data_IF_600444271648
#
_entry.id   IF_600444271648
#
_cell.length_a   1.000
_cell.length_b   1.000
_cell.length_c   1.000
_cell.angle_alpha   90.00
_cell.angle_beta   90.00
_cell.angle_gamma   90.00
#
_symmetry.space_group_name_H-M   'P 1'
#
loop_
_entity.id
_entity.type
_entity.pdbx_description
1 polymer ?
#
# COMPACT_ATOMS: atom_id res chain seq x y z
N UNK A 1 3.82 -29.40 26.90
CA UNK A 1 1.91 -28.57 26.83
C UNK A 1 1.82 -28.42 28.01
N UNK A 2 1.74 -27.08 28.73
CA UNK A 2 1.45 -27.37 30.00
C UNK A 2 -0.22 -27.84 30.32
N UNK A 3 -0.70 -27.30 29.32
CA UNK A 3 -2.37 -28.03 29.19
C UNK A 3 -2.08 -29.76 29.40
N UNK A 4 -1.77 -29.67 28.21
CA UNK A 4 -1.29 -31.73 28.13
C UNK A 4 -1.02 -32.42 29.66
N UNK A 5 0.14 -31.77 29.95
CA UNK A 5 0.86 -32.37 31.28
C UNK A 5 0.32 -32.56 32.60
N UNK A 6 -0.75 -31.22 32.68
CA UNK A 6 -1.38 -31.06 33.99
C UNK A 6 -2.94 -31.99 33.62
N UNK A 7 -3.29 -32.03 32.40
CA UNK A 7 -4.36 -33.22 32.49
C UNK A 7 -3.87 -34.22 32.50
N UNK A 8 -2.45 -34.79 32.18
CA UNK A 8 -2.18 -36.27 32.25
C UNK A 8 -1.34 -36.62 33.50
N UNK A 9 -1.03 -35.82 34.41
CA UNK A 9 -0.80 -35.74 35.62
C UNK A 9 -1.47 -34.70 37.11
N UNK A 10 -2.55 -35.31 37.27
CA UNK A 10 -3.32 -34.36 38.13
C UNK A 10 -2.98 -33.85 39.20
N UNK A 11 -2.32 -34.62 39.71
CA UNK A 11 -1.76 -34.71 41.32
C UNK A 11 -0.55 -33.77 41.12
N UNK A 12 0.40 -33.48 39.91
CA UNK A 12 1.15 -32.23 40.47
C UNK A 12 1.14 -31.39 39.05
N UNK A 13 0.51 -30.50 38.99
CA UNK A 13 -0.26 -29.19 38.03
C UNK A 13 0.60 -28.12 38.01
N UNK A 14 1.35 -27.84 36.83
CA UNK A 14 2.31 -26.61 37.04
C UNK A 14 1.26 -25.83 37.08
N UNK A 15 1.52 -24.68 37.98
CA UNK A 15 0.76 -23.68 38.46
C UNK A 15 2.18 -22.06 38.21
N UNK A 16 0.96 -21.26 37.84
CA UNK A 16 2.20 -19.77 37.71
C UNK A 16 1.87 -19.14 36.50
N UNK A 17 2.89 -18.42 36.24
CA UNK A 17 3.17 -17.26 35.24
C UNK A 17 3.54 -18.50 33.96
N UNK A 18 3.62 -17.92 32.62
CA UNK A 18 4.32 -18.80 31.74
C UNK A 18 5.49 -18.21 31.42
N UNK A 19 6.37 -19.17 31.21
CA UNK A 19 7.60 -19.37 31.50
C UNK A 19 8.64 -19.04 29.77
N UNK A 20 9.68 -18.07 29.63
CA UNK A 20 9.99 -18.11 27.84
C UNK A 20 10.49 -19.79 27.13
N UNK A 21 10.63 -20.83 28.20
CA UNK A 21 10.65 -21.63 27.57
C UNK A 21 9.79 -22.82 27.39
N UNK A 22 8.69 -22.50 27.78
CA UNK A 22 7.30 -23.08 28.10
C UNK A 22 6.70 -22.33 27.03
N UNK A 23 6.94 -21.23 26.44
CA UNK A 23 6.29 -20.44 25.10
C UNK A 23 6.79 -21.05 23.78
N UNK A 24 8.51 -20.92 23.85
CA UNK A 24 9.13 -21.05 23.07
C UNK A 24 9.15 -23.28 22.67
N UNK A 25 8.32 -24.00 23.37
CA UNK A 25 7.79 -24.84 23.33
C UNK A 25 6.80 -25.23 22.72
N UNK A 26 5.91 -24.24 22.82
CA UNK A 26 4.38 -24.16 22.57
C UNK A 26 4.60 -24.27 21.03
N UNK A 27 4.77 -22.51 20.71
CA UNK A 27 5.54 -21.93 19.38
C UNK A 27 5.56 -23.54 18.87
N UNK A 28 7.18 -23.97 19.14
CA UNK A 28 7.47 -24.83 17.89
C UNK A 28 6.13 -26.31 17.78
N UNK A 29 5.84 -26.49 18.90
CA UNK A 29 5.03 -27.51 18.47
C UNK A 29 3.42 -27.07 18.10
N UNK A 30 3.13 -26.22 18.08
CA UNK A 30 1.86 -25.15 17.19
C UNK A 30 2.36 -25.21 15.74
N UNK A 31 3.59 -25.32 15.24
CA UNK A 31 4.58 -24.73 14.17
C UNK A 31 4.22 -26.39 13.60
N UNK A 32 4.85 -26.69 13.84
CA UNK A 32 5.07 -28.52 13.98
C UNK A 32 4.03 -28.94 13.25
N UNK A 33 2.71 -29.18 14.65
CA UNK A 33 1.45 -29.67 14.25
C UNK A 33 1.08 -29.17 12.68
N UNK A 34 1.30 -27.45 12.70
CA UNK A 34 0.43 -27.23 11.46
C UNK A 34 1.18 -27.84 10.39
N UNK A 35 3.11 -27.29 10.28
CA UNK A 35 2.89 -28.44 9.63
C UNK A 35 2.99 -30.04 9.02
N UNK A 36 2.78 -30.51 9.92
CA UNK A 36 2.59 -32.03 9.50
C UNK A 36 1.04 -31.78 8.86
N UNK A 37 0.54 -30.89 9.23
CA UNK A 37 -1.00 -31.11 8.26
C UNK A 37 -1.22 -30.45 6.95
N UNK A 38 -0.37 -29.85 6.56
CA UNK A 38 -0.11 -29.02 5.37
C UNK A 38 0.79 -29.30 4.64
N UNK A 39 1.91 -29.70 4.94
CA UNK A 39 2.88 -30.65 4.04
C UNK A 39 3.41 -31.69 4.87
N UNK A 40 2.52 -32.46 4.47
CA UNK A 40 2.42 -34.01 5.18
C UNK A 40 3.81 -34.55 4.04
N UNK A 41 3.37 -34.89 3.08
CA UNK A 41 3.70 -35.59 1.69
C UNK A 41 4.90 -34.67 1.57
N UNK A 42 5.35 -33.15 1.55
CA UNK A 42 6.89 -33.11 1.32
C UNK A 42 7.54 -33.38 2.94
N UNK A 43 7.29 -33.10 4.01
CA UNK A 43 7.86 -33.73 5.10
C UNK A 43 8.45 -35.33 4.80
N UNK A 44 7.57 -36.34 4.36
CA UNK A 44 7.95 -37.74 4.43
C UNK A 44 8.96 -37.67 3.05
N UNK A 45 9.00 -37.17 2.19
CA UNK A 45 9.84 -36.94 0.97
C UNK A 45 11.33 -36.57 1.80
N UNK A 46 11.07 -35.40 2.47
CA UNK A 46 12.63 -34.83 2.64
C UNK A 46 13.25 -35.87 3.91
N UNK A 47 12.25 -36.50 4.69
CA UNK A 47 12.61 -37.72 5.89
C UNK A 47 13.02 -38.48 5.08
N UNK A 48 12.93 -39.20 3.94
CA UNK A 48 13.61 -40.12 2.97
C UNK A 48 14.41 -40.06 2.23
N UNK A 49 14.77 -38.57 2.33
CA UNK A 49 15.89 -37.95 1.40
C UNK A 49 15.22 -37.83 -0.11
N UNK A 50 14.07 -38.05 -0.60
CA UNK A 50 13.96 -38.06 -1.84
C UNK A 50 13.66 -36.76 -2.67
N UNK A 51 13.65 -36.49 -3.85
CA UNK A 51 13.04 -35.21 -4.53
C UNK A 51 11.86 -35.19 -4.47
N UNK A 52 11.45 -33.65 -4.25
CA UNK A 52 10.43 -32.94 -4.18
C UNK A 52 10.00 -32.96 -5.34
N UNK A 53 8.45 -33.14 -5.46
CA UNK A 53 7.53 -32.85 -6.91
C UNK A 53 8.04 -31.98 -7.38
N UNK A 54 7.63 -31.59 -8.40
CA UNK A 54 7.88 -30.28 -9.72
C UNK A 54 6.35 -28.98 -9.04
N UNK A 55 5.66 -29.96 -8.62
CA UNK A 55 4.52 -29.69 -8.43
C UNK A 55 4.41 -29.11 -6.88
N UNK A 56 5.56 -29.08 -5.71
CA UNK A 56 5.82 -28.56 -4.74
C UNK A 56 5.89 -26.90 -4.54
N UNK A 57 5.29 -26.17 -3.40
CA UNK A 57 5.26 -24.58 -3.78
C UNK A 57 6.54 -24.53 -2.41
N UNK A 58 7.14 -25.65 -2.23
CA UNK A 58 8.91 -25.57 -1.49
C UNK A 58 9.91 -26.36 -2.39
N UNK A 59 9.83 -26.38 -3.81
CA UNK A 59 10.60 -26.81 -4.30
C UNK A 59 11.79 -25.54 -4.50
N UNK A 60 11.54 -24.61 -4.24
CA UNK A 60 12.40 -23.34 -4.30
C UNK A 60 12.77 -22.63 -3.36
N UNK A 61 12.46 -23.08 -2.34
CA UNK A 61 12.41 -22.98 -0.62
C UNK A 61 13.97 -23.26 -0.03
N UNK A 62 14.48 -24.40 -0.64
CA UNK A 62 15.59 -25.37 -0.08
C UNK A 62 15.60 -25.69 1.32
N UNK A 63 14.24 -26.45 1.30
CA UNK A 63 13.51 -26.83 2.86
C UNK A 63 14.24 -27.98 3.97
N UNK A 64 14.21 -27.52 5.05
CA UNK A 64 15.18 -29.33 5.27
C UNK A 64 14.29 -29.17 7.35
N UNK A 65 14.46 -30.01 7.61
CA UNK A 65 14.09 -30.49 9.03
C UNK A 65 15.26 -30.63 10.14
N UNK A 66 14.63 -30.04 11.25
CA UNK A 66 15.50 -30.18 11.99
C UNK A 66 15.80 -31.54 13.17
N UNK A 67 16.15 -31.60 13.92
CA UNK A 67 16.32 -32.48 15.01
C UNK A 67 14.68 -32.69 15.82
N UNK A 68 13.43 -31.85 15.80
CA UNK A 68 12.73 -31.99 16.50
C UNK A 68 11.46 -31.56 15.55
N UNK A 69 11.47 -32.22 14.29
CA UNK A 69 10.88 -32.28 12.86
C UNK A 69 9.80 -31.15 12.20
N UNK A 70 11.20 -30.04 12.61
CA UNK A 70 9.96 -28.53 12.11
C UNK A 70 10.57 -28.53 10.94
N UNK A 71 9.82 -28.05 10.26
CA UNK A 71 10.42 -27.53 8.72
C UNK A 71 10.87 -26.03 8.35
N UNK A 72 11.77 -25.49 7.86
CA UNK A 72 12.48 -24.88 7.84
C UNK A 72 13.11 -24.25 6.59
N UNK A 73 13.20 -23.28 6.03
CA UNK A 73 13.96 -22.37 4.69
C UNK A 73 15.36 -22.30 4.99
N UNK A 74 15.98 -22.58 3.97
CA UNK A 74 17.51 -21.98 4.22
C UNK A 74 17.82 -20.45 3.31
N UNK A 75 18.52 -19.89 3.99
CA UNK A 75 19.00 -18.72 3.02
C UNK A 75 20.36 -18.16 2.71
N UNK A 76 20.43 -17.67 1.74
CA UNK A 76 22.04 -17.27 1.57
C UNK A 76 22.39 -16.41 2.57
N UNK A 77 22.44 -16.03 4.03
CA UNK A 77 23.33 -16.33 4.43
C UNK A 77 24.21 -17.75 5.45
N UNK A 78 24.16 -18.39 4.91
CA UNK A 78 24.76 -19.75 5.44
C UNK A 78 25.87 -19.60 6.66
N UNK A 79 26.72 -18.75 5.93
CA UNK A 79 28.07 -18.52 6.06
C UNK A 79 27.87 -17.68 7.58
N UNK A 80 27.41 -16.69 7.71
CA UNK A 80 27.44 -16.09 8.99
C UNK A 80 27.46 -15.90 10.47
N UNK A 81 27.88 -15.36 11.58
CA UNK A 81 27.81 -16.30 12.93
C UNK A 81 26.83 -15.73 13.01
N UNK A 82 25.99 -15.70 13.08
CA UNK A 82 24.59 -15.23 13.76
C UNK A 82 23.80 -16.95 14.12
N UNK A 83 23.25 -16.85 15.18
CA UNK A 83 22.68 -18.10 16.05
C UNK A 83 21.29 -19.09 14.82
N UNK A 84 21.45 -20.43 14.93
CA UNK A 84 20.28 -20.99 14.31
C UNK A 84 19.24 -20.62 13.93
N UNK A 85 18.35 -20.17 14.99
CA UNK A 85 17.47 -19.83 14.90
C UNK A 85 16.98 -18.40 14.12
N UNK A 86 18.01 -17.37 14.15
CA UNK A 86 17.98 -16.61 13.46
C UNK A 86 18.31 -17.00 11.82
N UNK A 87 19.35 -17.15 11.60
CA UNK A 87 19.58 -17.52 10.37
C UNK A 87 18.10 -18.36 9.35
N UNK A 88 17.25 -19.23 9.88
CA UNK A 88 16.50 -19.94 9.05
C UNK A 88 15.35 -19.60 9.77
N UNK A 89 14.38 -19.57 9.01
CA UNK A 89 13.07 -19.08 9.52
C UNK A 89 12.20 -19.94 9.48
N UNK A 90 11.01 -20.77 10.42
CA UNK A 90 10.54 -21.84 10.30
C UNK A 90 9.47 -21.23 9.36
N UNK A 91 8.92 -22.63 8.20
CA UNK A 91 7.93 -22.36 7.25
C UNK A 91 6.41 -22.46 7.75
N UNK A 92 5.66 -21.64 6.87
CA UNK A 92 4.11 -21.42 7.81
C UNK A 92 3.38 -21.56 6.31
N UNK A 93 2.24 -22.00 6.40
CA UNK A 93 1.15 -22.23 5.16
C UNK A 93 0.21 -20.52 5.60
N UNK A 94 0.28 -20.32 4.05
CA UNK A 94 -0.83 -19.14 4.18
C UNK A 94 -1.92 -19.45 4.40
N UNK A 95 -2.90 -20.58 4.18
CA UNK A 95 -3.59 -21.24 4.39
C UNK A 95 -4.39 -21.85 5.80
N UNK A 96 -3.85 -21.14 6.53
CA UNK A 96 -4.20 -21.35 8.01
C UNK A 96 -4.32 -19.86 9.20
N UNK A 97 -5.57 -20.42 9.94
CA UNK A 97 -6.00 -19.90 10.66
C UNK A 97 -4.76 -19.11 11.67
N UNK A 98 -4.18 -19.92 12.36
CA UNK A 98 -2.80 -19.55 12.98
C UNK A 98 -1.67 -19.13 11.88
N UNK A 99 -1.23 -19.33 10.81
CA UNK A 99 -0.47 -17.97 10.07
C UNK A 99 -1.48 -16.78 10.65
N UNK A 100 -3.16 -16.56 10.08
CA UNK A 100 -3.68 -15.10 10.47
C UNK A 100 -2.85 -14.87 11.52
N UNK A 101 -3.15 -15.32 13.05
CA UNK A 101 -3.46 -14.68 14.26
C UNK A 101 -1.58 -14.33 14.46
N UNK A 102 -0.53 -15.28 14.25
CA UNK A 102 0.58 -15.14 13.86
C UNK A 102 0.79 -13.37 13.43
N UNK A 103 0.31 -13.41 11.86
CA UNK A 103 0.36 -12.04 11.44
C UNK A 103 -0.15 -10.77 11.64
N UNK A 104 -1.15 -11.04 12.48
CA UNK A 104 -1.90 -10.09 13.26
C UNK A 104 -0.74 -9.78 14.32
N UNK A 105 -0.82 -10.98 15.36
CA UNK A 105 0.10 -10.15 16.29
C UNK A 105 1.13 -9.50 15.85
N UNK A 106 1.86 -9.90 15.07
CA UNK A 106 2.85 -8.86 14.68
C UNK A 106 2.53 -7.69 13.91
N UNK A 107 1.52 -7.31 13.18
CA UNK A 107 1.27 -6.26 12.73
C UNK A 107 0.90 -5.37 14.00
N UNK A 108 0.36 -5.71 14.90
CA UNK A 108 -0.49 -4.99 15.85
C UNK A 108 1.04 -4.90 17.01
N UNK A 109 2.10 -5.41 17.53
CA UNK A 109 3.23 -5.39 18.33
C UNK A 109 3.96 -4.45 17.15
N UNK A 110 4.08 -4.42 16.50
CA UNK A 110 4.76 -3.82 15.53
C UNK A 110 4.07 -2.33 14.85
N UNK A 111 2.57 -2.07 15.90
CA UNK A 111 2.13 -0.43 15.64
C UNK A 111 1.66 -0.50 14.26
N UNK A 112 1.17 -1.49 13.39
CA UNK A 112 0.74 -1.20 12.33
C UNK A 112 1.29 -0.89 11.20
N UNK A 113 2.73 -1.19 10.59
CA UNK A 113 3.55 -0.34 10.05
C UNK A 113 3.79 -1.11 8.87
N UNK A 114 2.46 -1.56 8.52
CA UNK A 114 2.09 -1.54 7.02
C UNK A 114 2.56 -3.28 6.67
N UNK A 115 2.47 -3.32 5.25
CA UNK A 115 2.63 -4.78 4.51
C UNK A 115 4.15 -5.23 4.95
N UNK A 116 4.43 -4.37 3.55
CA UNK A 116 6.44 -4.46 3.63
C UNK A 116 6.94 -4.73 4.88
N UNK A 117 6.87 -4.08 5.70
CA UNK A 117 7.43 -4.16 7.60
C UNK A 117 6.45 -5.16 8.14
N UNK A 118 5.65 -5.41 8.30
CA UNK A 118 4.82 -6.82 8.67
C UNK A 118 5.80 -7.67 8.39
N UNK A 119 5.73 -8.02 7.26
CA UNK A 119 6.55 -9.08 6.37
C UNK A 119 7.98 -9.30 6.84
N UNK A 120 9.01 -8.11 6.60
CA UNK A 120 10.05 -7.61 7.34
C UNK A 120 10.16 -8.76 8.44
N UNK A 121 9.26 -7.96 9.49
CA UNK A 121 9.67 -8.70 10.41
C UNK A 121 9.34 -9.87 10.88
N UNK A 122 7.99 -10.55 10.13
CA UNK A 122 7.81 -12.22 10.44
C UNK A 122 8.91 -12.42 9.84
N UNK A 123 9.53 -12.58 8.69
CA UNK A 123 10.44 -12.73 8.73
C UNK A 123 12.22 -13.42 9.22
N UNK A 124 11.68 -12.59 10.48
CA UNK A 124 13.05 -12.91 11.45
C UNK A 124 12.86 -13.59 11.84
N UNK A 125 11.38 -14.93 12.04
CA UNK A 125 11.05 -16.23 12.53
C UNK A 125 10.63 -16.81 11.79
N UNK A 126 9.33 -16.50 10.95
CA UNK A 126 8.64 -17.44 10.10
C UNK A 126 8.88 -16.82 8.25
N UNK A 127 8.76 -17.93 7.88
CA UNK A 127 8.62 -18.05 6.15
C UNK A 127 7.41 -18.56 5.76
N UNK A 128 6.30 -17.40 5.40
CA UNK A 128 4.75 -17.80 4.83
C UNK A 128 5.11 -17.64 3.47
N UNK A 129 4.22 -19.21 3.18
CA UNK A 129 4.24 -19.28 1.90
C UNK A 129 3.53 -17.83 1.06
N UNK A 130 3.54 -17.72 -0.16
CA UNK A 130 2.74 -16.57 -0.17
C UNK A 130 2.68 -15.10 0.27
N UNK A 131 3.57 -14.95 1.51
CA UNK A 131 3.87 -14.06 2.26
C UNK A 131 3.04 -12.87 2.13
N UNK A 132 3.59 -12.26 1.21
CA UNK A 132 3.27 -10.99 1.07
C UNK A 132 1.59 -11.05 0.64
N UNK A 133 0.98 -11.62 -0.03
CA UNK A 133 -0.28 -11.77 -0.18
C UNK A 133 -1.34 -11.60 1.00
N UNK A 134 -0.35 -13.07 1.52
CA UNK A 134 -1.45 -13.39 3.07
C UNK A 134 -1.08 -12.38 4.02
N UNK A 135 -0.25 -11.18 4.33
CA UNK A 135 -0.33 -10.01 5.11
C UNK A 135 -1.17 -9.25 4.51
N UNK A 136 -1.17 -8.93 3.20
CA UNK A 136 -2.16 -8.04 2.88
C UNK A 136 -3.73 -8.22 3.20
N UNK A 137 -3.63 -9.52 2.97
CA UNK A 137 -5.08 -10.09 2.84
C UNK A 137 -5.54 -10.21 4.75
N UNK A 138 -4.80 -10.10 5.50
CA UNK A 138 -4.71 -9.79 6.83
C UNK A 138 -4.91 -8.51 7.01
N UNK A 139 -4.06 -7.80 6.94
CA UNK A 139 -3.66 -6.34 7.40
C UNK A 139 -5.17 -5.57 6.57
N UNK A 140 -5.91 -5.89 5.51
CA UNK A 140 -7.14 -5.02 5.02
C UNK A 140 -8.23 -5.44 5.81
N UNK A 141 -8.57 -6.25 6.79
CA UNK A 141 -9.30 -6.37 7.96
C UNK A 141 -8.84 -5.58 9.04
N UNK A 142 -7.81 -4.65 9.08
CA UNK A 142 -7.71 -4.50 10.45
C UNK A 142 -7.75 -2.48 10.09
N UNK A 143 -9.37 -3.17 10.85
CA UNK A 143 -10.19 -1.41 10.80
C UNK A 143 -9.04 0.06 11.53
N UNK A 144 -7.95 -0.12 12.23
CA UNK A 144 -6.62 1.18 12.75
C UNK A 144 -6.44 0.87 11.51
N UNK A 145 -5.72 0.44 10.41
CA UNK A 145 -5.04 0.57 9.02
C UNK A 145 -6.01 0.96 8.22
N UNK A 146 -7.26 0.65 8.31
CA UNK A 146 -8.43 1.22 7.32
C UNK A 146 -9.13 2.42 7.84
N UNK A 147 -9.02 2.85 8.77
CA UNK A 147 -8.87 3.85 9.01
C UNK A 147 -7.70 5.04 8.70
N UNK A 148 -6.91 4.53 8.17
CA UNK A 148 -5.73 5.57 8.14
C UNK A 148 -5.94 6.15 6.34
N UNK A 149 -6.79 5.39 5.66
CA UNK A 149 -6.87 5.20 3.85
C UNK A 149 -7.83 6.23 3.86
N UNK A 150 -8.77 6.17 4.70
CA UNK A 150 -10.49 6.67 4.09
C UNK A 150 -10.49 8.48 4.12
N UNK A 151 -10.19 9.00 2.94
CA UNK A 151 -10.73 10.29 2.27
C UNK A 151 -12.40 10.49 2.35
N UNK A 152 -13.11 11.60 3.05
CA UNK A 152 -14.63 10.94 2.62
C UNK A 152 -14.58 12.88 1.89
N UNK A 153 -15.15 12.64 0.74
CA UNK A 153 -15.11 13.93 -0.24
C UNK A 153 -17.18 13.95 -0.20
N UNK A 154 -17.49 14.51 -0.40
CA UNK A 154 -18.84 15.03 -0.50
C UNK A 154 -19.16 16.55 -0.98
N UNK A 155 -20.21 17.27 -1.19
CA UNK A 155 -20.45 18.43 -1.27
C UNK A 155 -22.18 18.18 -1.44
N UNK A 156 -22.81 19.80 -1.45
CA UNK A 156 -23.88 19.93 -1.69
C UNK A 156 -24.21 21.47 -2.51
N UNK A 157 -25.57 21.61 -3.31
CA UNK A 157 -25.33 23.07 -4.05
C UNK A 157 -25.75 24.28 -2.73
N UNK A 158 -26.06 24.06 -1.92
CA UNK A 158 -26.23 25.15 -0.58
C UNK A 158 -25.49 24.84 0.51
N UNK A 159 -25.25 25.75 0.93
CA UNK A 159 -24.73 26.00 2.75
C UNK A 159 -25.79 24.87 3.91
N UNK A 160 -26.99 24.77 3.99
CA UNK A 160 -27.16 24.08 4.77
C UNK A 160 -27.46 22.88 3.94
N UNK A 161 -27.52 22.44 3.14
CA UNK A 161 -27.57 20.82 2.58
C UNK A 161 -25.87 20.40 3.13
N UNK A 162 -25.24 21.31 2.27
CA UNK A 162 -23.48 21.00 2.35
C UNK A 162 -23.64 20.74 4.40
N UNK A 163 -23.94 21.67 5.14
CA UNK A 163 -23.71 21.75 6.59
C UNK A 163 -24.52 20.39 7.37
N UNK A 164 -25.66 20.29 6.70
CA UNK A 164 -26.71 18.68 7.49
C UNK A 164 -25.75 17.05 7.07
N UNK A 165 -25.41 17.55 5.86
CA UNK A 165 -24.29 16.19 5.03
C UNK A 165 -23.23 16.39 5.97
N UNK A 166 -22.68 17.29 6.37
CA UNK A 166 -20.90 17.43 7.00
C UNK A 166 -21.42 16.50 8.94
N UNK A 167 -22.46 17.30 9.45
CA UNK A 167 -22.92 16.96 10.54
C UNK A 167 -23.43 15.38 10.25
N UNK A 168 -24.35 14.98 9.59
CA UNK A 168 -24.71 13.52 9.27
C UNK A 168 -23.43 12.61 9.37
N UNK A 169 -21.96 13.26 8.18
CA UNK A 169 -20.99 11.96 8.33
C UNK A 169 -20.28 11.98 9.60
N UNK A 170 -20.42 13.16 10.26
CA UNK A 170 -19.64 13.09 11.78
C UNK A 170 -20.37 12.41 12.77
N UNK A 171 -21.36 12.86 12.91
CA UNK A 171 -22.38 11.49 13.77
C UNK A 171 -22.11 10.17 13.45
N UNK A 172 -22.43 9.72 12.17
CA UNK A 172 -22.26 8.39 11.80
C UNK A 172 -20.92 7.61 12.12
N UNK A 173 -19.90 8.30 11.50
CA UNK A 173 -18.46 8.05 11.55
C UNK A 173 -17.66 8.05 13.11
N UNK A 174 -18.42 8.81 14.08
CA UNK A 174 -18.31 8.89 15.30
C UNK A 174 -19.10 7.73 16.24
N UNK A 175 -19.81 7.25 15.39
CA UNK A 175 -20.92 6.17 16.70
C UNK A 175 -20.45 5.10 15.54
N UNK A 176 -19.29 5.04 14.49
CA UNK A 176 -18.83 3.63 14.00
C UNK A 176 -17.18 3.71 14.84
N UNK A 177 -16.92 4.64 15.35
CA UNK A 177 -15.69 5.09 16.42
C UNK A 177 -14.73 5.85 15.43
N UNK A 178 -14.88 5.83 14.25
CA UNK A 178 -14.24 6.90 13.66
C UNK A 178 -14.48 8.11 13.66
N UNK A 179 -13.11 8.79 13.96
CA UNK A 179 -13.02 10.40 14.26
C UNK A 179 -12.78 11.24 13.00
N UNK A 180 -13.54 11.40 12.24
CA UNK A 180 -13.46 12.52 11.13
C UNK A 180 -12.65 13.60 11.29
N UNK A 181 -11.44 14.28 11.11
CA UNK A 181 -10.59 15.49 10.74
C UNK A 181 -10.42 16.01 9.79
N UNK A 182 -9.35 17.07 10.23
CA UNK A 182 -9.05 17.70 8.66
C UNK A 182 -10.10 17.98 8.00
N UNK A 183 -11.29 18.84 8.10
CA UNK A 183 -12.27 18.93 7.68
C UNK A 183 -11.65 20.36 6.76
N UNK A 184 -11.85 20.16 5.56
CA UNK A 184 -11.75 21.44 4.59
C UNK A 184 -12.96 21.51 3.56
N UNK A 185 -12.95 22.50 2.93
CA UNK A 185 -14.21 23.42 2.29
C UNK A 185 -13.59 24.62 1.32
N UNK A 186 -14.43 24.67 0.30
CA UNK A 186 -14.28 25.67 -0.69
C UNK A 186 -15.33 26.96 0.13
N UNK A 187 -16.41 26.71 0.76
CA UNK A 187 -17.26 27.67 1.46
C UNK A 187 -16.60 28.12 2.48
N UNK A 188 -16.67 29.51 2.41
CA UNK A 188 -15.60 30.51 3.84
C UNK A 188 -16.97 30.24 4.81
N UNK A 189 -17.98 30.36 4.68
CA UNK A 189 -19.49 30.54 5.65
C UNK A 189 -19.33 28.94 6.79
N UNK A 190 -19.24 28.05 5.28
CA UNK A 190 -19.24 26.33 6.22
C UNK A 190 -18.15 26.71 7.25
N UNK A 191 -16.91 26.46 6.25
CA UNK A 191 -15.51 26.86 7.29
C UNK A 191 -15.76 27.51 8.64
N UNK A 192 -16.51 28.52 8.08
CA UNK A 192 -16.16 29.23 9.85
C UNK A 192 -17.37 28.67 11.04
N UNK A 193 -18.37 27.87 10.05
CA UNK A 193 -19.66 27.56 11.08
C UNK A 193 -19.16 25.95 11.93
N UNK A 194 -18.17 25.18 11.32
CA UNK A 194 -17.46 24.24 11.20
C UNK A 194 -16.70 24.49 12.51
N UNK A 195 -16.08 25.91 12.54
CA UNK A 195 -15.34 26.32 13.34
C UNK A 195 -15.96 26.55 14.99
N UNK A 196 -17.19 27.14 14.56
CA UNK A 196 -18.21 27.19 15.71
C UNK A 196 -18.79 26.25 16.21
N UNK A 197 -18.99 24.97 15.47
CA UNK A 197 -18.79 23.81 16.01
C UNK A 197 -18.16 22.75 16.62
N UNK A 198 -16.58 23.39 16.14
CA UNK A 198 -15.66 22.47 17.19
C UNK A 198 -15.48 21.26 16.03
N UNK A 199 -15.71 21.14 14.95
CA UNK A 199 -14.94 20.64 14.02
C UNK A 199 -13.21 20.71 13.97
N UNK A 200 -12.78 19.27 13.40
CA UNK A 200 -11.10 19.50 13.54
C UNK A 200 -11.10 20.28 12.00
N UNK A 201 -10.83 20.99 12.25
CA UNK A 201 -10.80 21.83 10.77
C UNK A 201 -9.38 22.21 10.47
N UNK A 202 -8.94 21.98 9.10
CA UNK A 202 -7.53 21.91 8.61
C UNK A 202 -6.51 23.42 8.92
N UNK A 203 -5.83 23.60 9.22
CA UNK A 203 -5.17 24.97 9.82
C UNK A 203 -4.57 25.41 7.94
N UNK A 204 -5.59 26.39 7.87
CA UNK A 204 -5.38 27.00 6.58
C UNK A 204 -3.48 27.47 6.77
N UNK A 205 -3.40 27.71 7.88
CA UNK A 205 -1.73 28.56 7.97
C UNK A 205 -0.39 27.51 8.35
N UNK A 206 -0.29 26.30 8.54
CA UNK A 206 0.80 25.36 8.34
C UNK A 206 0.73 25.09 7.12
N UNK A 207 0.81 25.07 5.82
CA UNK A 207 0.89 24.59 4.59
C UNK A 207 2.36 25.38 3.90
N UNK A 208 3.35 25.07 4.40
CA UNK A 208 4.62 25.99 4.83
C UNK A 208 5.35 25.47 3.08
N UNK A 209 4.32 24.64 2.01
CA UNK A 209 4.84 23.56 1.06
C UNK A 209 3.82 24.56 -0.22
N UNK A 210 2.60 24.78 -0.04
CA UNK A 210 1.45 25.07 -0.48
C UNK A 210 1.09 26.42 -1.09
N UNK A 211 1.07 26.89 -0.40
CA UNK A 211 0.99 28.66 -0.46
C UNK A 211 -0.42 28.94 0.50
N UNK A 212 -1.15 29.81 0.65
CA UNK A 212 -2.34 29.71 1.61
C UNK A 212 -3.43 29.51 0.68
N UNK A 213 -4.24 28.46 0.89
CA UNK A 213 -5.33 27.77 0.54
C UNK A 213 -5.54 26.47 -0.08
N UNK A 214 -4.26 26.46 -0.52
CA UNK A 214 -3.93 24.69 -1.32
C UNK A 214 -3.84 23.56 -0.16
N UNK A 215 -4.38 22.64 -0.09
CA UNK A 215 -4.70 21.33 0.02
C UNK A 215 -4.48 20.13 -0.58
N UNK A 216 -4.78 18.58 -0.05
CA UNK A 216 -4.45 17.27 -0.80
C UNK A 216 -5.58 16.99 -0.49
N UNK A 217 -6.22 16.35 -2.21
CA UNK A 217 -7.35 16.06 -1.93
C UNK A 217 -7.29 14.40 -3.42
N UNK A 218 -7.61 13.56 -2.63
CA UNK A 218 -7.29 12.18 -3.34
C UNK A 218 -6.00 12.15 -3.34
N UNK A 219 -4.55 12.87 -3.26
CA UNK A 219 -3.45 13.15 -3.74
C UNK A 219 -3.47 13.66 -4.66
N UNK A 220 -4.25 14.61 -4.90
CA UNK A 220 -4.30 16.24 -6.20
C UNK A 220 -3.91 17.27 -5.15
N UNK A 221 -3.59 18.01 -5.75
CA UNK A 221 -3.28 19.93 -5.22
C UNK A 221 -4.74 20.16 -5.23
N UNK A 222 -5.03 20.81 -4.37
CA UNK A 222 -6.78 21.79 -4.12
C UNK A 222 -6.88 23.04 -3.89
N UNK A 223 -6.85 23.92 -4.59
CA UNK A 223 -7.17 25.13 -4.20
C UNK A 223 -8.53 25.39 -3.72
N UNK A 224 -8.97 25.87 -2.70
CA UNK A 224 -10.12 25.81 -1.86
C UNK A 224 -11.03 26.93 -2.10
N UNK A 225 -9.89 27.99 -2.16
CA UNK A 225 -10.76 29.36 -3.05
C UNK A 225 -10.74 29.24 -4.21
N UNK A 226 -10.68 29.18 -5.09
CA UNK A 226 -10.61 29.15 -6.20
C UNK A 226 -11.51 28.24 -7.10
N UNK A 227 -11.07 27.10 -5.89
CA UNK A 227 -12.07 25.61 -6.25
C UNK A 227 -11.40 24.93 -7.95
N UNK A 228 -10.36 25.03 -7.87
CA UNK A 228 -9.65 24.19 -9.10
C UNK A 228 -8.85 23.34 -8.45
N UNK A 229 -8.72 21.69 -9.00
CA UNK A 229 -7.63 21.29 -8.65
C UNK A 229 -6.22 21.36 -9.62
N UNK A 230 -5.13 20.62 -9.13
CA UNK A 230 -3.70 21.21 -9.97
C UNK A 230 -3.15 19.63 -9.46
N UNK A 231 -2.00 19.63 -10.24
CA UNK A 231 -0.81 18.37 -10.00
C UNK A 231 0.81 19.27 -9.62
N UNK A 232 0.69 18.48 -8.43
CA UNK A 232 2.03 19.21 -7.58
C UNK A 232 3.33 18.23 -8.51
N UNK A 233 3.91 19.72 -9.05
CA UNK A 233 5.16 19.15 -9.94
C UNK A 233 6.10 19.50 -9.35
N UNK A 234 6.49 20.30 -8.30
CA UNK A 234 7.79 20.65 -7.46
C UNK A 234 8.63 19.36 -7.49
N UNK A 235 8.46 18.44 -6.73
CA UNK A 235 9.13 17.42 -6.58
C UNK A 235 9.86 16.92 -7.73
N UNK A 236 8.67 16.99 -8.83
CA UNK A 236 9.68 16.27 -10.08
C UNK A 236 10.13 17.53 -10.77
N UNK A 237 9.97 18.61 -11.05
CA UNK A 237 10.58 19.70 -12.02
C UNK A 237 11.84 19.70 -10.86
N UNK A 238 12.30 19.41 -9.36
CA UNK A 238 13.34 19.54 -8.53
C UNK A 238 14.63 17.96 -9.36
N UNK A 239 13.35 16.89 -9.22
CA UNK A 239 14.50 15.76 -9.80
C UNK A 239 14.73 15.99 -11.22
N UNK A 240 13.44 16.10 -11.97
CA UNK A 240 14.34 16.20 -13.33
C UNK A 240 15.47 17.45 -13.72
N UNK A 241 15.41 18.38 -13.01
CA UNK A 241 16.52 19.34 -12.98
C UNK A 241 17.92 19.12 -13.12
N UNK A 242 18.00 17.62 -12.35
CA UNK A 242 19.35 16.57 -12.20
C UNK A 242 19.52 16.24 -13.46
N UNK A 243 19.27 16.42 -14.99
CA UNK A 243 19.52 16.44 -16.17
C UNK A 243 20.20 15.06 -16.31
N UNK A 244 19.23 13.70 -15.84
CA UNK A 244 19.84 12.54 -16.22
C UNK A 244 19.08 11.60 -17.49
N UNK A 245 20.09 11.22 -18.64
CA UNK A 245 19.21 10.39 -19.34
C UNK A 245 20.05 9.40 -19.76
N UNK A 246 19.32 8.42 -18.88
CA UNK A 246 19.23 7.26 -18.70
C UNK A 246 17.91 6.03 -18.43
N UNK A 247 16.96 5.30 -18.83
CA UNK A 247 16.67 4.51 -18.46
C UNK A 247 15.59 4.78 -16.91
N UNK A 248 16.41 4.03 -15.87
CA UNK A 248 16.42 3.96 -14.42
C UNK A 248 15.49 5.90 -14.39
N UNK A 249 16.40 6.51 -15.08
CA UNK A 249 15.99 8.09 -14.16
C UNK A 249 14.68 8.35 -14.89
N UNK A 250 14.61 7.74 -16.13
CA UNK A 250 13.29 7.99 -16.61
C UNK A 250 11.75 7.59 -16.05
N UNK A 251 12.62 6.32 -15.48
CA UNK A 251 11.02 5.59 -14.80
C UNK A 251 10.97 6.12 -13.40
N UNK A 252 12.21 6.76 -12.63
CA UNK A 252 12.23 7.15 -11.45
C UNK A 252 11.19 8.72 -11.51
N UNK A 253 11.32 9.12 -12.24
CA UNK A 253 10.58 10.42 -13.06
C UNK A 253 9.08 10.15 -13.07
N UNK A 254 8.49 8.99 -14.09
CA UNK A 254 7.19 8.72 -14.63
C UNK A 254 6.61 8.25 -13.00
N UNK A 255 7.09 7.23 -12.23
CA UNK A 255 6.77 7.18 -10.92
C UNK A 255 6.47 8.10 -10.33
N UNK A 256 6.91 9.30 -10.23
CA UNK A 256 6.76 10.45 -9.19
C UNK A 256 5.50 11.01 -9.92
N UNK A 257 5.08 10.61 -10.72
CA UNK A 257 3.35 11.74 -11.25
C UNK A 257 2.83 10.60 -10.91
N UNK A 258 1.47 11.33 -9.83
CA UNK A 258 0.62 10.85 -9.03
C UNK A 258 -1.22 11.44 -9.86
N UNK A 259 -1.48 10.57 -10.42
CA UNK A 259 -2.93 10.64 -11.85
C UNK A 259 -4.05 9.98 -11.66
N UNK A 260 -4.71 9.78 -10.46
CA UNK A 260 -5.52 8.43 -10.04
C UNK A 260 -7.16 8.82 -10.78
N UNK A 261 -6.89 10.22 -11.42
CA UNK A 261 -8.15 10.91 -11.97
C UNK A 261 -7.84 10.46 -13.47
N UNK A 262 -6.61 10.40 -14.18
CA UNK A 262 -6.80 10.10 -15.50
C UNK A 262 -7.22 11.72 -15.76
N UNK A 263 -6.92 12.98 -15.77
CA UNK A 263 -6.95 14.08 -16.04
C UNK A 263 -5.69 14.64 -16.67
N UNK A 264 -4.32 14.05 -16.74
CA UNK A 264 -3.31 14.22 -16.91
C UNK A 264 -2.84 13.56 -17.94
N UNK A 265 -3.80 12.21 -18.49
CA UNK A 265 -3.53 10.94 -19.61
C UNK A 265 -2.65 11.54 -20.61
N UNK A 266 -3.40 12.93 -21.62
CA UNK A 266 -2.24 12.93 -22.37
C UNK A 266 -0.91 13.13 -22.37
N UNK A 267 -0.47 13.74 -21.29
CA UNK A 267 0.71 14.36 -21.18
C UNK A 267 1.60 12.74 -20.51
N UNK A 268 1.08 11.61 -19.70
CA UNK A 268 1.76 10.95 -18.86
C UNK A 268 1.68 9.20 -20.17
N UNK A 269 0.85 9.36 -21.02
CA UNK A 269 0.97 8.56 -22.14
C UNK A 269 1.95 8.55 -23.00
N UNK A 270 2.62 9.50 -23.47
CA UNK A 270 3.96 9.64 -23.76
C UNK A 270 4.79 9.22 -23.36
N UNK A 271 4.46 9.37 -21.99
CA UNK A 271 5.93 8.48 -20.97
C UNK A 271 5.68 6.93 -21.05
N UNK A 272 4.47 6.15 -20.85
CA UNK A 272 4.21 5.21 -20.89
C UNK A 272 4.89 4.62 -22.57
N UNK A 273 4.58 5.25 -23.78
CA UNK A 273 5.41 4.68 -25.03
C UNK A 273 6.51 4.74 -24.74
N UNK A 274 7.56 6.15 -24.18
CA UNK A 274 8.43 5.83 -24.82
C UNK A 274 9.85 4.91 -23.36
N UNK A 275 8.70 4.44 -22.37
CA UNK A 275 9.11 3.41 -21.82
C UNK A 275 9.11 2.05 -22.16
N UNK A 276 8.11 2.24 -22.80
CA UNK A 276 7.44 0.69 -23.74
C UNK A 276 8.70 0.63 -24.97
N UNK A 277 9.30 1.71 -25.40
CA UNK A 277 10.06 1.89 -26.61
C UNK A 277 11.50 1.30 -25.95
N UNK A 278 12.20 1.81 -24.80
CA UNK A 278 13.07 1.31 -24.07
C UNK A 278 13.22 -0.05 -23.74
N UNK A 279 12.35 -0.63 -23.39
CA UNK A 279 11.84 -1.95 -23.16
C UNK A 279 12.28 -3.09 -24.83
N UNK A 280 11.92 -2.33 -25.69
CA UNK A 280 11.97 -2.80 -26.65
C UNK A 280 13.52 -3.30 -27.65
N UNK A 281 14.19 -2.12 -27.37
CA UNK A 281 15.16 -1.79 -27.32
C UNK A 281 16.84 -2.12 -26.41
N UNK A 282 16.18 -3.45 -25.82
CA UNK A 282 17.00 -3.79 -24.64
C UNK A 282 18.11 -2.75 -23.89
N UNK A 283 17.70 -1.31 -23.61
CA UNK A 283 18.41 -0.64 -22.85
C UNK A 283 18.59 -1.31 -21.69
N UNK A 284 20.26 -0.88 -20.90
CA UNK A 284 20.38 -1.66 -19.72
C UNK A 284 19.47 -0.33 -18.59
N UNK A 285 19.78 -0.44 -17.58
CA UNK A 285 19.41 0.73 -16.69
C UNK A 285 19.80 1.58 -16.05
N UNK A 286 21.29 1.64 -16.70
CA UNK A 286 22.25 3.45 -16.12
C UNK A 286 23.04 3.43 -17.43
N UNK A 287 22.60 2.96 -19.03
CA UNK A 287 22.88 3.14 -20.20
C UNK A 287 22.52 4.43 -20.87
N UNK A 288 23.02 5.21 -20.99
CA UNK A 288 22.35 6.72 -21.99
C UNK A 288 21.24 6.35 -23.08
N UNK A 289 20.30 7.19 -22.79
CA UNK A 289 18.87 7.04 -24.11
C UNK A 289 19.66 7.51 -25.19
N UNK A 290 19.00 6.27 -26.54
CA UNK A 290 18.90 6.39 -27.61
C UNK A 290 18.78 8.36 -27.82
N UNK A 291 19.22 8.52 -28.74
CA UNK A 291 19.27 10.34 -29.59
C UNK A 291 17.92 10.51 -29.93
N UNK A 292 17.08 9.36 -30.87
CA UNK A 292 15.99 9.50 -30.80
C UNK A 292 14.78 9.86 -29.66
N UNK A 293 15.10 8.71 -28.45
CA UNK A 293 14.24 8.44 -27.47
C UNK A 293 15.03 10.20 -26.32
N UNK A 294 15.59 10.68 -26.19
CA UNK A 294 16.38 11.83 -25.55
C UNK A 294 15.70 12.88 -26.04
N UNK A 295 15.44 13.05 -27.61
CA UNK A 295 15.12 13.86 -27.79
C UNK A 295 13.55 14.16 -27.19
N UNK A 296 12.58 12.98 -27.52
CA UNK A 296 11.19 13.03 -26.83
C UNK A 296 11.37 12.97 -25.34
N UNK A 297 12.18 12.68 -24.88
CA UNK A 297 12.34 12.72 -23.03
C UNK A 297 12.60 14.04 -22.65
N UNK A 298 13.78 14.46 -23.37
CA UNK A 298 13.77 16.11 -23.49
C UNK A 298 12.43 17.30 -23.30
N UNK A 299 12.07 16.73 -24.90
CA UNK A 299 10.66 17.66 -24.83
C UNK A 299 9.85 17.68 -23.78
N UNK A 300 9.98 16.22 -23.29
CA UNK A 300 8.43 16.39 -22.23
C UNK A 300 8.68 17.04 -21.03
N UNK A 301 10.55 16.80 -20.81
CA UNK A 301 10.94 17.92 -19.28
C UNK A 301 10.76 18.76 -19.16
N UNK A 302 11.00 20.09 -20.91
CA UNK A 302 10.86 20.80 -21.32
C UNK A 302 9.26 21.26 -20.64
N UNK A 303 8.47 20.86 -21.04
CA UNK A 303 6.83 21.25 -21.03
C UNK A 303 6.19 20.48 -19.59
N UNK A 304 6.90 20.10 -18.88
CA UNK A 304 6.48 19.80 -17.59
C UNK A 304 6.35 20.82 -16.63
N UNK A 305 6.77 21.81 -16.83
CA UNK A 305 6.76 23.25 -15.86
C UNK A 305 5.50 23.79 -16.07
N UNK A 306 5.01 23.42 -16.95
CA UNK A 306 3.17 23.94 -17.80
C UNK A 306 2.71 23.30 -17.04
N UNK A 307 2.72 21.60 -16.48
CA UNK A 307 1.69 21.09 -16.34
C UNK A 307 1.20 21.80 -14.96
N UNK A 308 2.29 22.32 -14.12
CA UNK A 308 1.60 23.11 -12.63
C UNK A 308 0.68 24.34 -13.06
N UNK A 309 0.89 24.76 -14.02
CA UNK A 309 -0.39 25.90 -14.77
C UNK A 309 -1.60 25.20 -14.87
N UNK A 310 -1.77 23.99 -14.90
CA UNK A 310 -2.84 23.28 -15.62
C UNK A 310 -4.23 23.34 -14.87
N UNK A 311 -4.79 24.32 -14.83
CA UNK A 311 -6.41 24.19 -13.44
C UNK A 311 -7.16 23.97 -14.32
N UNK A 312 -7.82 22.61 -13.09
CA UNK A 312 -8.90 22.05 -13.92
C UNK A 312 -10.27 22.14 -12.56
N UNK A 313 -11.25 23.14 -13.21
CA UNK A 313 -12.33 22.93 -12.56
C UNK A 313 -12.66 21.40 -11.38
N UNK A 314 -12.73 21.61 -9.64
CA UNK A 314 -13.24 20.59 -9.36
C UNK A 314 -14.52 20.24 -9.50
N UNK A 315 -15.53 21.19 -9.64
CA UNK A 315 -16.79 20.92 -10.07
C UNK A 315 -17.09 21.14 -11.38
N UNK A 316 -17.51 20.19 -12.24
CA UNK A 316 -18.34 19.62 -13.04
C UNK A 316 -19.13 20.04 -14.10
N UNK A 317 -20.28 20.11 -12.89
CA UNK A 317 -21.74 20.37 -13.33
C UNK A 317 -22.34 21.92 -12.47
N UNK A 318 -23.23 22.66 -13.33
CA UNK A 318 -22.91 24.25 -13.32
C UNK A 318 -24.71 23.83 -12.18
N UNK A 319 -23.96 24.15 -10.74
CA UNK A 319 -25.56 24.33 -10.07
C UNK A 319 -26.52 25.58 -10.48
N UNK A 320 -26.17 26.33 -11.47
CA UNK A 320 -27.22 27.46 -11.50
C UNK A 320 -28.28 26.85 -12.80
N UNK A 321 -28.31 26.11 -13.29
CA UNK A 321 -29.36 25.41 -13.85
C UNK A 321 -30.25 24.64 -12.93
N UNK A 322 -31.65 25.24 -13.37
CA UNK A 322 -32.82 24.30 -12.76
C UNK A 322 -32.77 22.78 -13.60
N UNK A 323 -32.59 22.33 -14.74
CA UNK A 323 -32.96 21.09 -15.20
C UNK A 323 -30.99 21.35 -16.12
N UNK A 324 -30.01 20.70 -15.70
CA UNK A 324 -28.79 20.36 -16.55
C UNK A 324 -29.30 18.98 -17.97
N UNK A 325 -29.55 19.62 -18.93
CA UNK A 325 -29.62 18.26 -19.93
C UNK A 325 -27.56 17.42 -19.50
N UNK A 326 -27.73 16.65 -18.84
CA UNK A 326 -26.48 16.27 -18.74
C UNK A 326 -26.26 15.15 -19.89
N UNK A 327 -25.87 15.11 -21.06
CA UNK A 327 -25.42 14.17 -22.02
C UNK A 327 -23.81 13.70 -21.46
N UNK A 328 -23.62 12.27 -21.58
CA UNK A 328 -22.31 11.94 -21.42
C UNK A 328 -21.92 11.35 -22.62
N UNK A 329 -20.71 12.50 -22.79
CA UNK A 329 -19.85 12.44 -23.88
C UNK A 329 -18.63 11.79 -23.97
N UNK A 330 -18.64 10.17 -24.32
CA UNK A 330 -17.55 9.32 -24.29
C UNK A 330 -16.55 9.74 -25.71
N UNK A 331 -15.50 10.25 -25.38
CA UNK A 331 -14.23 9.87 -26.77
C UNK A 331 -13.80 8.93 -26.55
N UNK A 332 -12.61 8.35 -27.79
CA UNK A 332 -11.93 7.17 -27.50
C UNK A 332 -11.23 7.44 -28.95
N UNK A 333 -9.92 6.97 -28.95
CA UNK A 333 -8.83 6.97 -29.78
C UNK A 333 -7.70 5.72 -29.64
N UNK A 334 -7.91 4.95 -30.94
CA UNK A 334 -6.51 3.81 -30.39
C UNK A 334 -5.48 3.93 -31.62
N UNK A 335 -4.64 4.32 -31.31
CA UNK A 335 -3.11 4.04 -32.32
C UNK A 335 -2.52 3.12 -32.11
N UNK A 336 -1.66 2.90 -32.95
CA UNK A 336 -0.63 1.77 -32.90
C UNK A 336 0.23 1.63 -31.70
N UNK A 337 0.54 2.73 -31.05
CA UNK A 337 1.76 2.78 -29.71
C UNK A 337 0.38 2.99 -28.87
N UNK A 338 -0.98 3.24 -28.19
CA UNK A 338 -1.70 3.48 -27.08
C UNK A 338 -3.24 3.84 -27.61
N UNK A 339 -3.87 3.27 -26.90
CA UNK A 339 -5.50 3.44 -26.53
C UNK A 339 -5.49 4.46 -25.39
N UNK A 340 -6.45 5.52 -25.65
CA UNK A 340 -6.89 6.47 -24.74
C UNK A 340 -8.53 6.70 -24.92
N UNK A 341 -8.97 6.71 -23.57
CA UNK A 341 -10.70 7.19 -23.63
C UNK A 341 -10.77 8.43 -22.94
N UNK A 342 -11.57 9.75 -22.79
CA UNK A 342 -12.00 10.24 -21.83
C UNK A 342 -13.52 10.23 -22.47
N UNK A 343 -14.00 10.74 -20.85
CA UNK A 343 -15.38 10.76 -20.80
C UNK A 343 -15.55 12.49 -19.61
#
# INVERSE_FOLDING_TARGET
MRFKENARNPLQRTTGNLTVPELSAALICLVRSMQFVYFSKDIQCIMKREKLSNSSKLLNLSPFLDEKNVLWVSRRLQHSKLLLNHKHPMLIPSNCNICDLIIDHYHVFYLHTGVEATLANLRTQFWVTNGRFTVEKVLNKCLKCLKKLLDLTSGGNEFLEALQTSRRAKYVMEAAGMDLKKWITNDANLMEQWKKEKFDVYPVHETVNLGANETKVLGLSWNTHEDYLTTDTKSLLEFVSLDKNTKRFTLQAVGKIFNPLGLISPFTVRMKCLLQDLWREEIQWDDPLPTHIEKEWKKWCEELPHLGSLKIPRLVLDSTLLEDDVELHSFCDARKKAYGAAI
#
